data_IF_506396179128
#
_entry.id   IF_506396179128
#
_cell.length_a   1.000
_cell.length_b   1.000
_cell.length_c   1.000
_cell.angle_alpha   90.00
_cell.angle_beta   90.00
_cell.angle_gamma   90.00
#
_symmetry.space_group_name_H-M   'P 1'
#
loop_
_entity.id
_entity.type
_entity.pdbx_description
1 polymer ?
#
# COMPACT_ATOMS: atom_id res chain seq x y z
N UNK A 1 7.67 45.33 -11.85
CA UNK A 1 6.74 44.63 -12.26
C UNK A 1 7.29 43.41 -11.75
N UNK A 2 6.52 42.59 -11.64
CA UNK A 2 7.10 41.17 -10.62
C UNK A 2 6.50 40.13 -12.12
N UNK A 3 7.77 39.78 -12.57
CA UNK A 3 7.49 38.26 -13.11
C UNK A 3 6.90 36.94 -12.53
N UNK A 4 5.84 36.78 -12.70
CA UNK A 4 4.99 35.54 -12.04
C UNK A 4 5.42 34.16 -13.17
N UNK A 5 6.67 33.86 -12.89
CA UNK A 5 6.92 31.78 -13.32
C UNK A 5 6.30 31.37 -12.57
N UNK A 6 4.76 30.73 -12.93
CA UNK A 6 3.93 29.87 -12.30
C UNK A 6 5.30 28.71 -13.00
N UNK A 7 5.60 28.03 -11.57
CA UNK A 7 6.35 27.25 -11.37
C UNK A 7 5.69 25.96 -11.02
N UNK A 8 4.95 25.68 -12.01
CA UNK A 8 3.64 24.41 -12.00
C UNK A 8 4.79 23.41 -11.74
N UNK A 9 5.30 23.02 -10.16
CA UNK A 9 5.72 21.82 -9.50
C UNK A 9 4.33 20.47 -9.48
N UNK A 10 4.41 20.39 -10.20
CA UNK A 10 3.53 18.53 -10.06
C UNK A 10 4.28 18.17 -8.74
N UNK A 11 3.88 17.96 -7.83
CA UNK A 11 4.59 17.14 -6.87
C UNK A 11 4.38 15.89 -7.72
N UNK A 12 5.68 14.80 -7.64
CA UNK A 12 5.65 13.90 -8.20
C UNK A 12 5.72 13.28 -7.16
N UNK A 13 4.66 13.00 -6.70
CA UNK A 13 4.55 12.00 -5.33
C UNK A 13 5.44 11.42 -4.68
N UNK A 14 6.46 11.28 -3.86
CA UNK A 14 7.59 10.03 -3.61
C UNK A 14 6.86 9.06 -3.88
N UNK A 15 7.32 7.71 -4.06
CA UNK A 15 6.86 6.49 -4.52
C UNK A 15 7.91 5.15 -3.40
N UNK A 16 7.01 5.09 -2.16
CA UNK A 16 7.93 4.14 -1.57
C UNK A 16 7.82 3.04 -2.08
N UNK A 17 8.23 1.61 -1.28
CA UNK A 17 8.21 0.24 -1.61
C UNK A 17 8.44 -0.45 -0.39
N UNK A 18 7.54 -1.25 -0.44
CA UNK A 18 7.64 -2.50 0.82
C UNK A 18 7.80 -3.46 0.67
N UNK A 19 8.21 -4.85 1.38
CA UNK A 19 7.94 -5.76 1.15
C UNK A 19 7.06 -6.00 2.69
N UNK A 20 6.28 -6.84 2.50
CA UNK A 20 5.13 -7.30 3.55
C UNK A 20 5.07 -8.77 3.01
N UNK A 21 4.40 -9.75 4.67
CA UNK A 21 3.65 -10.84 4.56
C UNK A 21 2.24 -10.86 4.61
N UNK A 22 1.36 -11.69 3.54
CA UNK A 22 -0.06 -11.73 3.74
C UNK A 22 -0.07 -12.33 4.80
N UNK A 23 -0.75 -11.37 6.13
CA UNK A 23 -1.22 -12.29 7.48
C UNK A 23 -2.91 -13.10 7.59
N UNK A 24 -3.71 -12.35 6.64
CA UNK A 24 -4.57 -13.12 6.81
C UNK A 24 -5.46 -13.64 5.19
N UNK A 25 -5.91 -14.12 4.88
CA UNK A 25 -6.77 -14.77 3.50
C UNK A 25 -7.56 -13.52 3.06
N UNK A 26 -6.74 -13.14 1.84
CA UNK A 26 -7.14 -11.73 1.13
C UNK A 26 -8.79 -12.10 0.64
N UNK A 27 -9.72 -11.32 1.28
CA UNK A 27 -11.01 -11.35 0.78
C UNK A 27 -11.49 -9.73 0.47
N UNK A 28 -12.97 -10.50 -0.92
CA UNK A 28 -13.58 -9.36 -0.93
C UNK A 28 -13.79 -8.35 0.44
N UNK A 29 -13.94 -7.09 0.45
CA UNK A 29 -14.95 -6.07 1.29
C UNK A 29 -15.73 -6.26 1.27
N UNK A 30 -16.32 -6.54 2.22
CA UNK A 30 -18.19 -6.54 1.97
C UNK A 30 -19.03 -5.19 1.93
N UNK A 31 -18.37 -4.09 3.16
CA UNK A 31 -18.80 -2.71 3.30
C UNK A 31 -18.52 -1.93 2.58
N UNK A 32 -17.11 -2.23 1.31
CA UNK A 32 -17.44 -1.57 0.49
C UNK A 32 -17.16 -2.34 -1.09
N UNK A 33 -17.92 -2.05 -1.71
CA UNK A 33 -17.68 -2.89 -3.54
C UNK A 33 -16.75 -3.01 -4.30
N UNK A 34 -16.07 -4.05 -4.65
CA UNK A 34 -15.18 -3.81 -5.30
C UNK A 34 -13.81 -3.91 -4.84
N UNK A 35 -13.81 -3.61 -3.51
CA UNK A 35 -12.66 -3.45 -2.91
C UNK A 35 -12.21 -5.44 -2.27
N UNK A 36 -10.62 -5.14 -1.56
CA UNK A 36 -10.37 -6.38 -1.17
C UNK A 36 -9.48 -6.17 -0.05
N UNK A 37 -9.12 -6.52 1.01
CA UNK A 37 -8.85 -6.39 2.33
C UNK A 37 -7.94 -6.84 2.31
N UNK A 38 -6.66 -6.54 2.29
CA UNK A 38 -5.54 -6.98 2.15
C UNK A 38 -4.23 -6.55 3.62
N UNK A 39 -4.35 -7.70 4.70
CA UNK A 39 -3.71 -7.58 6.15
C UNK A 39 -2.01 -8.38 5.35
N UNK A 40 -1.06 -7.27 6.11
CA UNK A 40 0.22 -7.56 6.10
C UNK A 40 0.70 -7.43 7.27
N UNK A 41 1.80 -8.39 7.94
CA UNK A 41 3.02 -8.22 8.64
C UNK A 41 4.26 -8.52 8.31
N UNK A 42 5.19 -8.31 9.28
CA UNK A 42 6.66 -8.41 8.66
C UNK A 42 6.90 -7.02 7.64
N UNK A 43 6.53 -6.30 7.97
CA UNK A 43 6.49 -5.15 7.04
C UNK A 43 8.29 -4.71 6.91
N UNK A 44 9.46 -4.79 5.64
CA UNK A 44 10.01 -4.21 5.91
C UNK A 44 10.28 -3.09 4.38
N UNK A 45 11.42 -2.20 4.27
CA UNK A 45 11.27 -0.98 3.88
C UNK A 45 12.28 -1.38 2.32
N UNK A 46 11.54 -1.45 1.31
CA UNK A 46 12.76 -1.48 0.14
C UNK A 46 13.25 -0.13 -0.33
N UNK A 47 12.05 0.73 -0.30
CA UNK A 47 12.59 2.64 -0.29
C UNK A 47 11.92 3.19 0.56
N UNK A 48 11.78 3.93 1.02
CA UNK A 48 11.19 4.48 2.28
C UNK A 48 11.62 6.06 2.42
N UNK A 49 11.17 6.93 1.30
CA UNK A 49 11.57 8.33 0.99
C UNK A 49 10.82 9.05 2.33
N UNK A 50 9.87 8.68 2.60
CA UNK A 50 8.77 9.20 3.56
C UNK A 50 8.99 8.85 5.18
N UNK A 51 10.00 7.73 5.51
CA UNK A 51 10.44 7.14 7.13
C UNK A 51 9.04 6.43 7.42
N UNK A 52 8.48 5.87 6.34
CA UNK A 52 7.03 5.19 7.17
C UNK A 52 6.88 3.75 7.81
N UNK A 53 7.83 3.46 7.33
CA UNK A 53 8.30 1.87 7.77
C UNK A 53 7.84 2.12 9.30
N UNK A 54 8.73 2.97 10.41
CA UNK A 54 8.47 3.04 12.00
C UNK A 54 6.81 3.28 12.16
N UNK A 55 5.87 3.20 11.30
CA UNK A 55 4.00 3.81 11.43
C UNK A 55 3.68 2.33 11.32
N UNK A 56 4.35 1.47 10.21
CA UNK A 56 3.57 0.60 9.49
C UNK A 56 3.98 -0.64 10.33
N UNK A 57 5.39 -0.80 10.76
CA UNK A 57 5.53 -2.20 11.58
C UNK A 57 5.30 -2.47 12.76
N UNK A 58 4.34 -1.54 13.54
CA UNK A 58 4.24 -2.02 15.04
C UNK A 58 3.14 -3.17 15.11
N UNK A 59 2.28 -2.84 14.26
CA UNK A 59 1.16 -3.92 14.26
C UNK A 59 0.64 -4.75 13.26
N UNK A 60 1.51 -4.48 11.95
CA UNK A 60 1.12 -4.97 10.87
C UNK A 60 0.46 -3.82 9.93
N UNK A 61 -0.13 -3.82 8.76
CA UNK A 61 -0.48 -2.80 8.29
C UNK A 61 -1.97 -3.42 6.99
N UNK A 62 -3.05 -2.61 7.10
CA UNK A 62 -4.30 -3.29 6.12
C UNK A 62 -4.52 -2.44 5.16
N UNK A 63 -4.41 -2.93 3.92
CA UNK A 63 -4.18 -2.06 2.65
C UNK A 63 -6.01 -2.60 1.81
N UNK A 64 -6.69 -1.62 1.58
CA UNK A 64 -7.86 -1.73 0.84
C UNK A 64 -7.77 -1.29 -1.01
N UNK A 65 -7.58 -2.53 -1.39
CA UNK A 65 -7.63 -2.63 -2.66
C UNK A 65 -8.15 -2.52 -3.96
N UNK A 66 -8.23 -2.36 -5.14
CA UNK A 66 -8.91 -2.75 -5.85
C UNK A 66 -8.58 -3.45 -6.93
N UNK A 67 -9.33 -4.37 -7.70
CA UNK A 67 -8.45 -5.72 -8.31
C UNK A 67 -7.19 -5.15 -9.45
N UNK A 68 -7.72 -4.01 -10.29
CA UNK A 68 -6.64 -3.43 -11.05
C UNK A 68 -5.29 -2.79 -10.16
N UNK A 69 -5.27 -3.19 -8.89
CA UNK A 69 -4.09 -2.93 -8.14
C UNK A 69 -3.16 -4.18 -8.08
N UNK A 70 -3.55 -5.52 -8.20
CA UNK A 70 -3.28 -6.61 -8.02
C UNK A 70 -2.14 -7.11 -9.37
N UNK A 71 -0.66 -6.85 -9.53
CA UNK A 71 -0.15 -6.69 -10.81
C UNK A 71 0.41 -8.36 -11.25
N UNK A 72 -0.02 -8.86 -11.90
CA UNK A 72 0.28 -10.35 -12.48
C UNK A 72 -0.71 -11.45 -11.36
N UNK A 73 -1.29 -11.12 -10.45
CA UNK A 73 -1.77 -12.17 -9.34
C UNK A 73 -2.90 -11.74 -9.12
N UNK A 74 -4.16 -12.40 -9.13
CA UNK A 74 -5.11 -12.50 -8.74
C UNK A 74 -5.82 -12.30 -7.41
N UNK A 75 -6.50 -11.56 -6.59
CA UNK A 75 -6.66 -11.41 -5.14
C UNK A 75 -6.89 -12.90 -4.35
N UNK A 76 -8.08 -13.80 -4.76
CA UNK A 76 -7.98 -15.22 -4.08
C UNK A 76 -6.86 -16.11 -4.77
N UNK A 77 -5.93 -16.09 -5.05
CA UNK A 77 -4.30 -16.78 -5.16
C UNK A 77 -3.28 -16.37 -4.35
N UNK A 78 -3.76 -15.20 -3.34
CA UNK A 78 -3.04 -15.42 -2.28
C UNK A 78 -3.15 -15.76 -1.54
N UNK A 79 -2.33 -16.46 -0.56
CA UNK A 79 -2.44 -17.19 0.78
C UNK A 79 -1.33 -16.85 2.20
N UNK A 80 -1.94 -16.93 3.21
CA UNK A 80 -1.58 -17.13 4.12
C UNK A 80 0.16 -16.94 4.17
N UNK A 81 1.55 -16.50 4.58
CA UNK A 81 2.50 -16.52 4.20
C UNK A 81 3.31 -15.94 3.21
N UNK A 82 2.45 -16.03 2.03
CA UNK A 82 2.57 -15.57 0.48
C UNK A 82 3.94 -13.52 1.29
N UNK A 83 5.05 -13.90 0.70
CA UNK A 83 5.41 -12.31 0.56
C UNK A 83 5.24 -11.85 -0.54
N UNK A 84 4.61 -10.10 -0.66
CA UNK A 84 4.18 -9.34 -1.81
C UNK A 84 5.15 -8.14 -1.65
N UNK A 85 5.41 -7.19 -1.98
CA UNK A 85 5.70 -6.06 -3.01
C UNK A 85 4.69 -4.53 -3.10
N UNK A 86 4.43 -3.88 -2.26
CA UNK A 86 3.81 -3.22 -2.71
C UNK A 86 4.16 -1.97 -2.34
N UNK A 87 3.26 -0.88 -2.82
CA UNK A 87 4.16 0.71 -3.30
C UNK A 87 3.09 1.88 -2.88
N UNK A 88 3.57 2.37 -1.86
CA UNK A 88 2.89 3.75 -1.77
C UNK A 88 3.27 5.29 -1.75
N UNK A 89 2.22 5.86 -1.77
CA UNK A 89 2.40 7.29 -2.61
C UNK A 89 2.70 8.49 -1.33
N UNK A 90 3.55 8.73 -1.50
CA UNK A 90 3.58 10.02 -0.59
C UNK A 90 3.48 9.34 1.22
N UNK A 91 2.60 10.11 1.87
CA UNK A 91 2.49 9.77 3.41
C UNK A 91 1.36 9.60 2.68
N UNK A 92 0.54 8.39 3.02
CA UNK A 92 -0.75 7.81 2.57
C UNK A 92 -1.51 8.43 3.77
N UNK A 93 -3.06 8.90 3.75
CA UNK A 93 -3.81 8.77 4.46
C UNK A 93 -4.50 7.61 5.22
N UNK A 94 -4.64 7.22 6.35
CA UNK A 94 -4.17 6.33 7.32
C UNK A 94 -5.41 6.31 8.58
N UNK A 95 -5.83 5.34 9.51
CA UNK A 95 -6.83 5.63 9.98
C UNK A 95 -5.95 5.14 11.65
N UNK A 96 -6.58 5.58 12.80
CA UNK A 96 -5.67 5.77 13.70
C UNK A 96 -6.02 4.12 14.31
N UNK A 97 -5.78 3.28 13.79
CA UNK A 97 -6.62 1.91 14.01
C UNK A 97 -5.78 0.90 14.43
N UNK A 98 -5.72 -0.11 15.18
CA UNK A 98 -4.43 -1.47 15.28
C UNK A 98 -4.41 -2.28 14.86
N UNK A 99 -4.27 -3.07 13.27
CA UNK A 99 -3.31 -2.45 12.40
C UNK A 99 -4.34 -0.92 11.38
N UNK A 100 -3.18 0.09 11.19
CA UNK A 100 -3.71 1.12 10.32
C UNK A 100 -3.54 0.69 8.91
N UNK A 101 -4.99 1.40 8.43
CA UNK A 101 -5.94 1.23 7.18
C UNK A 101 -5.26 1.91 6.17
N UNK A 102 -4.46 1.83 5.20
CA UNK A 102 -4.29 2.75 3.94
C UNK A 102 -5.38 2.50 3.13
N UNK A 103 -6.00 3.71 2.72
CA UNK A 103 -6.88 3.76 1.58
C UNK A 103 -6.03 3.41 -0.08
N UNK A 104 -6.66 2.75 -1.05
CA UNK A 104 -6.39 2.01 -2.11
C UNK A 104 -5.98 2.69 -3.28
N UNK A 105 -6.40 4.24 -3.40
CA UNK A 105 -6.28 5.57 -3.79
C UNK A 105 -4.64 5.81 -3.76
N UNK A 106 -4.18 5.54 -2.40
CA UNK A 106 -2.61 5.78 -2.33
C UNK A 106 -1.78 4.77 -2.11
N UNK A 107 -2.41 3.43 -2.66
CA UNK A 107 -1.45 2.21 -3.59
C UNK A 107 -1.52 2.25 -4.57
N UNK A 108 -0.15 2.04 -5.23
CA UNK A 108 0.33 1.74 -6.48
C UNK A 108 -0.08 0.77 -7.16
N UNK A 109 0.65 -0.28 -6.53
CA UNK A 109 -0.07 -1.76 -7.14
C UNK A 109 0.60 -2.59 -5.53
N UNK A 110 0.10 -3.95 -5.78
CA UNK A 110 0.96 -5.15 -4.72
C UNK A 110 1.18 -6.21 -5.75
N UNK A 111 2.16 -6.51 -5.84
CA UNK A 111 2.71 -8.07 -6.40
C UNK A 111 2.87 -8.89 -5.36
N UNK A 112 2.76 -10.28 -6.21
CA UNK A 112 3.73 -11.65 -5.38
C UNK A 112 5.69 -11.30 -6.05
N UNK A 113 5.52 -11.88 -4.31
CA UNK A 113 7.66 -11.94 -4.96
C UNK A 113 7.31 -13.63 -5.27
N UNK A 114 7.94 -13.77 -6.81
CA UNK A 114 8.31 -15.41 -6.90
C UNK A 114 9.56 -15.62 -6.30
N UNK A 115 9.37 -16.94 -5.83
CA UNK A 115 10.89 -17.37 -5.56
C UNK A 115 11.70 -18.19 -6.39
#
# INVERSE_FOLDING_TARGET
MLNKNENTIKSQDSLSEFQGVIAEKVLPNEDVSKTYRVFLSNIEAISDDENLLPILNNFGLVLNLVKGQFQAIRPNKLKVGDKVIFSLKGIPPMTMSIPPQVAGVAVEYIKLVEE
#
